data_IF_310022983982
#
_entry.id   IF_310022983982
#
_cell.length_a   1.000
_cell.length_b   1.000
_cell.length_c   1.000
_cell.angle_alpha   90.00
_cell.angle_beta   90.00
_cell.angle_gamma   90.00
#
_symmetry.space_group_name_H-M   'P 1'
#
loop_
_entity.id
_entity.type
_entity.pdbx_description
1 polymer ?
#
# COMPACT_ATOMS: atom_id res chain seq x y z
N UNK A 1 -0.10 -20.42 28.99
CA UNK A 1 0.07 -19.33 27.85
C UNK A 1 0.89 -19.48 26.64
N UNK A 2 0.09 -20.11 25.08
CA UNK A 2 0.27 -20.51 24.03
C UNK A 2 1.23 -19.28 23.55
N UNK A 3 2.54 -19.44 23.69
CA UNK A 3 3.36 -18.12 22.99
C UNK A 3 3.33 -18.05 21.45
N UNK A 4 2.53 -17.16 20.47
CA UNK A 4 2.20 -17.80 19.35
C UNK A 4 3.71 -16.70 18.39
N UNK A 5 4.07 -18.01 17.45
CA UNK A 5 5.72 -17.60 16.84
C UNK A 5 5.73 -15.95 16.28
N UNK A 6 4.24 -15.21 15.99
CA UNK A 6 4.33 -14.42 15.41
C UNK A 6 4.61 -13.21 16.46
N UNK A 7 4.70 -13.50 17.74
CA UNK A 7 4.27 -12.66 18.96
C UNK A 7 6.32 -12.45 19.13
N UNK A 8 7.09 -13.34 19.07
CA UNK A 8 8.42 -13.80 19.06
C UNK A 8 9.04 -13.09 17.59
N UNK A 9 8.12 -13.51 17.10
CA UNK A 9 9.24 -12.46 15.60
C UNK A 9 9.13 -10.75 15.96
N UNK A 10 7.68 -10.79 16.16
CA UNK A 10 7.44 -9.11 16.72
C UNK A 10 8.69 -8.55 17.54
N UNK A 11 8.01 -8.99 18.81
CA UNK A 11 9.80 -8.54 19.78
C UNK A 11 11.10 -8.69 19.61
N UNK A 12 11.75 -9.34 18.47
CA UNK A 12 12.88 -9.57 17.72
C UNK A 12 13.15 -8.34 16.82
N UNK A 13 11.80 -8.38 16.21
CA UNK A 13 12.04 -7.34 14.40
C UNK A 13 12.19 -6.13 14.65
N UNK A 14 11.50 -5.54 16.27
CA UNK A 14 11.38 -4.40 16.25
C UNK A 14 12.14 -3.63 16.75
N UNK A 15 13.03 -3.84 18.14
CA UNK A 15 14.52 -3.29 17.86
C UNK A 15 15.73 -3.98 16.98
N UNK A 16 15.83 -4.55 16.08
CA UNK A 16 16.56 -4.71 14.95
C UNK A 16 15.70 -3.66 14.08
N UNK A 17 14.76 -3.36 13.65
CA UNK A 17 14.25 -2.22 12.92
C UNK A 17 14.86 -0.70 13.78
N UNK A 18 14.43 -0.76 14.81
CA UNK A 18 14.73 0.48 15.32
C UNK A 18 16.25 0.73 15.58
N UNK A 19 17.27 -0.19 15.56
CA UNK A 19 18.30 0.18 15.92
C UNK A 19 19.35 0.32 14.01
N UNK A 20 18.49 -0.44 12.78
CA UNK A 20 18.76 -0.46 11.69
C UNK A 20 18.83 0.92 11.40
N UNK A 21 17.45 1.66 11.42
CA UNK A 21 16.77 3.40 11.34
C UNK A 21 17.71 4.08 12.09
N UNK A 22 18.39 4.30 13.39
CA UNK A 22 19.27 4.57 14.06
C UNK A 22 20.85 4.54 13.25
N UNK A 23 21.11 3.34 12.53
CA UNK A 23 22.30 3.81 11.89
C UNK A 23 21.99 4.40 10.98
N UNK A 24 21.27 4.02 10.39
CA UNK A 24 20.75 5.31 9.37
C UNK A 24 20.84 6.81 9.40
N UNK A 25 20.62 6.92 10.55
CA UNK A 25 20.26 8.44 10.87
C UNK A 25 18.81 9.07 10.62
N UNK A 26 18.17 8.25 10.03
CA UNK A 26 16.40 8.52 10.17
C UNK A 26 15.82 9.08 11.46
N UNK A 27 15.40 10.56 10.98
CA UNK A 27 14.73 11.30 11.76
C UNK A 27 13.61 10.72 12.38
N UNK A 28 13.19 9.26 12.43
CA UNK A 28 12.15 8.56 12.43
C UNK A 28 12.56 7.28 12.61
N UNK A 29 13.23 6.94 13.75
CA UNK A 29 13.52 5.98 14.19
C UNK A 29 12.67 4.80 14.71
N UNK A 30 11.49 5.24 15.81
CA UNK A 30 10.46 5.38 15.92
C UNK A 30 9.28 4.37 15.20
N UNK A 31 9.44 5.23 13.46
CA UNK A 31 8.32 5.34 12.47
C UNK A 31 8.46 3.16 12.07
N UNK A 32 10.10 3.24 11.78
CA UNK A 32 10.35 2.06 11.51
C UNK A 32 10.33 0.67 12.45
N UNK A 33 10.33 0.87 13.88
CA UNK A 33 9.75 0.13 14.80
C UNK A 33 8.02 -0.40 14.44
N UNK A 34 7.59 0.73 14.01
CA UNK A 34 5.93 0.64 13.65
C UNK A 34 5.60 -0.33 12.53
N UNK A 35 6.67 0.29 11.26
CA UNK A 35 6.84 -0.45 9.93
C UNK A 35 6.90 -1.66 10.23
N UNK A 36 7.56 -2.25 11.31
CA UNK A 36 8.43 -3.76 11.26
C UNK A 36 6.74 -4.00 12.00
N UNK A 37 6.41 -3.63 13.09
CA UNK A 37 5.14 -4.28 13.62
C UNK A 37 3.78 -4.89 12.60
N UNK A 38 3.89 -3.73 11.55
CA UNK A 38 2.78 -3.64 10.48
C UNK A 38 3.46 -4.91 9.41
N UNK A 39 4.29 -5.18 9.18
CA UNK A 39 5.24 -5.85 8.06
C UNK A 39 5.02 -7.52 8.88
N UNK A 40 4.73 -7.68 10.42
CA UNK A 40 4.63 -9.22 10.98
C UNK A 40 3.20 -9.37 11.35
N UNK A 41 2.20 -8.39 11.08
CA UNK A 41 0.55 -8.47 11.51
C UNK A 41 0.18 -9.44 10.37
N UNK A 42 -0.36 -10.80 10.86
CA UNK A 42 -0.93 -11.26 9.56
C UNK A 42 -2.06 -10.41 8.91
N UNK A 43 -2.83 -9.11 9.07
CA UNK A 43 -3.10 -8.18 7.73
C UNK A 43 -2.62 -7.75 7.02
N UNK A 44 -1.43 -7.97 6.89
CA UNK A 44 -0.30 -7.55 5.75
C UNK A 44 -0.80 -8.11 4.37
N UNK A 45 -1.07 -9.26 4.31
CA UNK A 45 -1.26 -10.34 3.22
C UNK A 45 -2.71 -9.74 2.76
N UNK A 46 -3.46 -9.31 3.29
CA UNK A 46 -4.81 -8.69 2.94
C UNK A 46 -4.65 -7.50 2.24
N UNK A 47 -3.71 -6.26 2.91
CA UNK A 47 -3.70 -5.32 2.54
C UNK A 47 -2.37 -4.84 1.37
N UNK A 48 -1.94 -5.98 1.00
CA UNK A 48 -1.12 -6.21 -0.06
C UNK A 48 -2.34 -6.49 -1.48
N UNK A 49 -2.94 -7.72 -1.45
CA UNK A 49 -3.83 -7.81 -1.81
C UNK A 49 -5.44 -6.72 -2.36
N UNK A 50 -5.54 -6.07 -1.26
CA UNK A 50 -6.37 -5.05 -1.90
C UNK A 50 -5.50 -3.95 -2.76
N UNK A 51 -3.84 -3.42 -2.07
CA UNK A 51 -3.26 -2.59 -3.02
C UNK A 51 -3.39 -3.07 -4.32
N UNK A 52 -2.78 -4.31 -4.59
CA UNK A 52 -2.69 -4.61 -5.92
C UNK A 52 -4.33 -4.44 -6.79
N UNK A 53 -5.37 -4.73 -6.03
CA UNK A 53 -6.50 -3.97 -6.92
C UNK A 53 -6.68 -3.12 -7.06
N UNK A 54 -6.22 -2.34 -5.66
CA UNK A 54 -6.41 -0.85 -6.31
C UNK A 54 -5.78 -0.31 -7.42
N UNK A 55 -4.63 -0.30 -7.64
CA UNK A 55 -3.66 -0.36 -8.42
C UNK A 55 -4.34 -0.86 -9.46
N UNK A 56 -4.65 -2.50 -10.06
CA UNK A 56 -5.21 -2.77 -10.83
C UNK A 56 -6.34 -1.57 -11.57
N UNK A 57 -7.54 -1.90 -10.62
CA UNK A 57 -8.31 -0.71 -11.12
C UNK A 57 -8.23 0.63 -11.82
N UNK A 58 -7.39 1.22 -11.18
CA UNK A 58 -6.73 2.41 -11.56
C UNK A 58 -6.66 2.53 -12.32
N UNK A 59 -5.50 1.59 -12.87
CA UNK A 59 -4.74 0.67 -14.49
C UNK A 59 -5.74 0.90 -15.36
N UNK A 60 -6.86 -0.21 -15.24
CA UNK A 60 -8.00 -0.31 -15.93
C UNK A 60 -8.91 0.78 -16.28
N UNK A 61 -8.85 1.83 -15.46
CA UNK A 61 -9.38 3.49 -15.50
C UNK A 61 -9.01 4.08 -16.19
N UNK A 62 -7.80 4.39 -16.04
CA UNK A 62 -7.41 5.35 -17.20
C UNK A 62 -6.80 4.72 -18.51
N UNK A 63 -6.47 3.38 -19.23
CA UNK A 63 -7.07 2.45 -20.09
C UNK A 63 -8.40 2.95 -20.79
N UNK A 64 -9.43 2.71 -19.59
CA UNK A 64 -10.95 3.01 -20.49
C UNK A 64 -11.36 4.77 -21.05
N UNK A 65 -10.75 4.93 -19.92
CA UNK A 65 -10.51 7.18 -19.96
C UNK A 65 -10.30 6.96 -21.58
N UNK A 66 -9.03 7.16 -21.78
CA UNK A 66 -8.10 6.26 -22.55
C UNK A 66 -8.67 6.86 -24.12
N UNK A 67 -9.25 5.16 -24.02
CA UNK A 67 -9.69 4.95 -24.94
C UNK A 67 -11.17 5.41 -25.24
N UNK A 68 -12.72 6.06 -24.45
CA UNK A 68 -13.45 6.86 -24.33
C UNK A 68 -12.92 8.28 -25.18
N UNK A 69 -12.01 8.99 -24.61
CA UNK A 69 -11.42 10.31 -25.23
C UNK A 69 -10.82 10.24 -26.65
N UNK A 70 -10.01 8.85 -26.95
CA UNK A 70 -10.10 8.69 -28.74
C UNK A 70 -11.33 8.36 -29.51
N UNK A 71 -12.15 7.68 -29.11
CA UNK A 71 -13.25 7.28 -29.35
C UNK A 71 -14.30 7.95 -30.00
N UNK A 72 -14.27 9.47 -28.66
CA UNK A 72 -15.54 9.94 -28.51
C UNK A 72 -15.20 11.43 -29.12
N UNK A 73 -14.07 11.86 -29.04
CA UNK A 73 -13.66 13.28 -29.54
C UNK A 73 -13.90 13.84 -28.65
N UNK A 74 -12.54 15.48 -28.39
CA UNK A 74 -12.65 16.32 -27.46
C UNK A 74 -13.93 17.37 -27.41
N UNK A 75 -15.37 16.87 -27.74
CA UNK A 75 -16.31 17.41 -27.63
C UNK A 75 -17.16 17.44 -26.07
N UNK A 76 -17.32 18.61 -25.61
CA UNK A 76 -18.14 18.65 -24.39
C UNK A 76 -18.75 18.03 -23.93
N UNK A 77 -19.36 17.08 -24.15
CA UNK A 77 -20.32 16.19 -24.10
C UNK A 77 -20.19 14.67 -23.22
N UNK A 78 -18.85 14.49 -23.72
CA UNK A 78 -18.41 12.62 -23.50
C UNK A 78 -17.49 13.50 -22.33
N UNK A 79 -17.07 14.36 -21.33
CA UNK A 79 -16.89 14.70 -20.11
C UNK A 79 -18.15 14.60 -19.27
N UNK A 80 -19.09 15.24 -19.94
CA UNK A 80 -20.39 14.73 -19.05
C UNK A 80 -20.82 13.00 -18.69
N UNK A 81 -20.32 12.47 -19.52
CA UNK A 81 -20.83 10.91 -19.88
C UNK A 81 -19.48 10.20 -18.89
N UNK A 82 -18.61 10.31 -18.84
CA UNK A 82 -17.50 10.06 -18.24
C UNK A 82 -17.49 10.17 -15.99
N UNK A 83 -17.97 10.93 -15.77
CA UNK A 83 -18.59 11.37 -14.91
C UNK A 83 -19.58 11.18 -14.49
N UNK A 84 -20.18 9.62 -14.71
CA UNK A 84 -21.23 8.95 -14.32
C UNK A 84 -21.02 8.03 -14.15
#
# INVERSE_FOLDING_TARGET
MKFNYQMLKMILAVPIAVLIAETFNLSFAGSAGIIAVLCIQPTRKQSFLIAGQRFAAGLLSIVFAYFIFEQFGYEPWTVGLLLL
#
